data_IF_622274060766
#
_entry.id   IF_622274060766
#
_cell.length_a   1.000
_cell.length_b   1.000
_cell.length_c   1.000
_cell.angle_alpha   90.00
_cell.angle_beta   90.00
_cell.angle_gamma   90.00
#
_symmetry.space_group_name_H-M   'P 1'
#
loop_
_entity.id
_entity.type
_entity.pdbx_description
1 polymer ?
#
# COMPACT_ATOMS: atom_id res chain seq x y z
N UNK A 1 -26.19 13.32 0.67
CA UNK A 1 -26.21 13.05 -0.63
C UNK A 1 -25.07 12.16 -1.50
N UNK A 2 -26.21 11.37 -1.77
CA UNK A 2 -24.82 9.63 -2.53
C UNK A 2 -24.07 10.53 -3.36
N UNK A 3 -22.98 10.15 -3.23
CA UNK A 3 -21.65 10.28 -4.14
C UNK A 3 -21.48 10.08 -5.30
N UNK A 4 -22.76 8.78 -5.73
CA UNK A 4 -22.47 8.03 -6.66
C UNK A 4 -23.40 9.00 -8.26
N UNK A 5 -22.16 9.04 -9.40
CA UNK A 5 -23.46 9.50 -10.61
C UNK A 5 -22.82 8.94 -11.20
N UNK A 6 -24.09 8.28 -12.45
CA UNK A 6 -23.44 7.25 -13.34
C UNK A 6 -23.04 6.15 -13.63
N UNK A 7 -23.43 6.03 -11.94
CA UNK A 7 -22.59 4.43 -10.99
C UNK A 7 -20.95 4.37 -10.93
N UNK A 8 -20.75 5.40 -11.15
CA UNK A 8 -19.42 5.99 -10.38
C UNK A 8 -19.20 6.43 -9.37
N UNK A 9 -18.13 6.41 -8.06
CA UNK A 9 -18.24 6.87 -6.55
C UNK A 9 -17.53 8.01 -6.72
N UNK A 10 -17.41 9.03 -6.20
CA UNK A 10 -16.60 9.99 -6.03
C UNK A 10 -16.22 10.12 -4.60
N UNK A 11 -14.89 10.22 -4.39
CA UNK A 11 -14.50 9.97 -2.94
C UNK A 11 -14.76 11.31 -2.68
N UNK A 12 -14.69 10.96 -1.09
CA UNK A 12 -14.31 12.28 0.28
C UNK A 12 -12.87 12.95 0.08
N UNK A 13 -12.41 14.10 0.74
CA UNK A 13 -10.95 14.45 0.76
C UNK A 13 -10.45 13.83 1.53
N UNK A 14 -9.44 13.39 1.87
CA UNK A 14 -8.54 13.42 3.52
C UNK A 14 -8.54 14.27 4.06
N UNK A 15 -9.00 13.81 5.48
CA UNK A 15 -8.98 14.53 6.71
C UNK A 15 -7.39 16.13 6.76
N UNK A 16 -8.16 17.46 6.44
CA UNK A 16 -7.37 18.64 6.50
C UNK A 16 -6.51 18.71 7.84
N UNK A 17 -7.13 18.29 8.33
CA UNK A 17 -6.67 18.11 10.41
C UNK A 17 -5.82 17.68 11.09
N UNK A 18 -4.85 16.99 9.86
CA UNK A 18 -4.31 16.10 10.91
C UNK A 18 -3.48 16.09 12.06
N UNK A 19 -3.71 14.83 12.92
CA UNK A 19 -3.46 15.08 14.37
C UNK A 19 -1.74 15.00 14.51
N UNK A 20 -1.15 14.78 15.38
CA UNK A 20 0.18 14.75 15.32
C UNK A 20 0.79 13.42 16.24
N UNK A 21 1.64 12.44 16.10
CA UNK A 21 1.87 10.99 16.69
C UNK A 21 1.82 11.52 17.93
N UNK A 22 1.59 10.80 18.73
CA UNK A 22 1.77 10.39 20.57
C UNK A 22 3.16 10.10 21.19
N UNK A 23 4.10 9.65 19.88
CA UNK A 23 5.26 8.92 20.10
C UNK A 23 6.80 9.63 18.92
N UNK A 24 7.28 9.52 19.72
CA UNK A 24 8.66 9.77 19.11
C UNK A 24 8.81 9.40 17.49
N UNK A 25 8.29 9.85 16.54
CA UNK A 25 8.83 8.91 15.11
C UNK A 25 10.39 8.93 14.91
N UNK A 26 10.92 8.03 14.54
CA UNK A 26 12.35 7.64 13.91
C UNK A 26 12.63 8.39 12.88
N UNK A 27 13.58 8.92 12.73
CA UNK A 27 14.58 9.77 11.84
C UNK A 27 14.53 8.88 10.80
N UNK A 28 14.40 9.16 9.32
CA UNK A 28 13.97 8.12 7.72
C UNK A 28 12.96 7.39 7.97
N UNK A 29 12.00 7.22 9.06
CA UNK A 29 10.36 6.98 9.00
C UNK A 29 10.15 6.74 7.39
N UNK A 30 9.43 5.69 6.91
CA UNK A 30 8.51 5.55 5.79
C UNK A 30 7.68 5.50 5.95
N UNK A 31 7.15 6.17 5.63
CA UNK A 31 5.36 5.63 4.49
C UNK A 31 5.33 4.69 3.31
N UNK A 32 5.11 3.26 4.16
CA UNK A 32 5.33 2.34 2.79
C UNK A 32 4.30 2.20 1.69
N UNK A 33 2.98 3.20 2.10
CA UNK A 33 1.83 3.02 1.28
C UNK A 33 1.17 4.73 1.19
N UNK A 34 1.45 5.43 0.30
CA UNK A 34 0.65 6.47 -0.46
C UNK A 34 0.38 6.89 -1.48
N UNK A 35 -0.50 7.66 -2.06
CA UNK A 35 -0.80 7.86 -3.17
C UNK A 35 -1.20 9.39 -3.18
N UNK A 36 -1.16 10.10 -4.49
CA UNK A 36 -0.89 11.52 -5.17
C UNK A 36 -1.94 11.23 -6.26
N UNK A 37 -2.69 11.96 -6.33
CA UNK A 37 -3.63 12.31 -7.09
C UNK A 37 -3.55 14.04 -7.61
N UNK A 38 -3.88 13.89 -8.92
CA UNK A 38 -4.05 15.55 -9.56
C UNK A 38 -2.45 16.16 -9.63
N UNK A 39 -3.02 17.52 -10.16
CA UNK A 39 -3.92 17.51 -10.61
C UNK A 39 -4.67 17.18 -11.83
N UNK A 40 -5.61 17.02 -11.83
CA UNK A 40 -6.49 16.24 -12.41
C UNK A 40 -6.53 16.59 -13.97
N UNK A 41 -6.18 18.08 -14.38
CA UNK A 41 -6.02 19.19 -15.40
C UNK A 41 -4.36 18.33 -16.58
N UNK A 42 -3.73 18.11 -15.36
CA UNK A 42 -2.16 17.53 -15.94
C UNK A 42 -2.65 16.05 -16.16
N UNK A 43 -2.79 15.34 -14.84
CA UNK A 43 -2.94 13.75 -14.48
C UNK A 43 -4.40 13.01 -14.44
N UNK A 44 -4.54 12.92 -16.06
CA UNK A 44 -5.69 12.25 -16.04
C UNK A 44 -6.06 11.08 -15.46
N UNK A 45 -7.72 10.95 -14.79
CA UNK A 45 -8.29 9.24 -14.52
C UNK A 45 -8.58 8.68 -15.86
N UNK A 46 -8.05 7.23 -15.80
CA UNK A 46 -8.68 6.24 -16.64
C UNK A 46 -10.20 6.58 -16.97
N UNK A 47 -10.53 6.03 -18.40
CA UNK A 47 -11.57 6.12 -18.72
C UNK A 47 -12.84 5.18 -17.60
N UNK A 48 -11.91 3.50 -17.49
CA UNK A 48 -12.99 2.89 -17.28
C UNK A 48 -12.94 2.51 -15.40
N UNK A 49 -12.51 3.74 -14.65
CA UNK A 49 -12.20 3.65 -13.04
C UNK A 49 -13.64 3.31 -12.37
N UNK A 50 -13.85 2.50 -11.26
CA UNK A 50 -14.52 2.32 -10.45
C UNK A 50 -14.79 3.70 -9.75
N UNK A 51 -14.06 4.77 -9.34
CA UNK A 51 -14.18 5.45 -8.26
C UNK A 51 -13.45 6.32 -8.91
N UNK A 52 -13.51 8.03 -8.15
CA UNK A 52 -12.84 9.07 -9.03
C UNK A 52 -12.77 9.94 -7.37
N UNK A 53 -10.88 10.12 -6.85
CA UNK A 53 -10.94 11.09 -5.89
C UNK A 53 -10.45 11.99 -6.39
N UNK A 54 -11.07 13.26 -5.47
CA UNK A 54 -10.36 14.91 -5.40
C UNK A 54 -8.89 14.54 -5.65
N UNK A 55 -8.51 16.24 -6.26
CA UNK A 55 -7.27 16.20 -6.21
C UNK A 55 -6.51 16.48 -4.50
N UNK A 56 -5.36 15.32 -4.82
CA UNK A 56 -4.71 14.93 -3.35
C UNK A 56 -3.16 15.25 -3.98
N UNK A 57 -2.66 16.39 -4.40
CA UNK A 57 -0.96 16.79 -5.05
C UNK A 57 -0.01 16.09 -4.08
N UNK A 58 1.18 15.92 -4.82
CA UNK A 58 2.24 15.84 -4.19
C UNK A 58 2.61 17.12 -2.76
N UNK A 59 2.25 18.33 -3.15
CA UNK A 59 2.33 18.87 -2.14
C UNK A 59 1.30 19.01 -0.87
N UNK A 60 0.61 18.44 -1.15
CA UNK A 60 -0.32 17.74 0.40
C UNK A 60 -0.09 16.79 0.93
N UNK A 61 0.77 15.58 0.24
CA UNK A 61 1.58 14.62 0.62
C UNK A 61 2.58 15.26 1.46
N UNK A 62 3.28 15.80 1.22
CA UNK A 62 4.11 16.70 1.85
C UNK A 62 3.90 17.10 2.98
N UNK A 63 3.06 18.01 2.82
CA UNK A 63 2.15 18.35 4.05
C UNK A 63 2.08 17.53 5.30
N UNK A 64 1.54 16.64 5.10
CA UNK A 64 1.00 15.64 5.51
C UNK A 64 2.05 14.80 6.74
N UNK A 65 3.18 14.33 5.54
CA UNK A 65 4.46 13.88 5.86
C UNK A 65 5.35 14.28 6.85
N UNK A 66 5.48 15.62 6.76
CA UNK A 66 6.03 16.73 7.70
C UNK A 66 5.06 16.67 8.97
N UNK A 67 3.72 16.81 8.97
CA UNK A 67 3.14 16.70 10.26
C UNK A 67 3.17 15.39 10.92
N UNK A 68 3.29 14.33 10.31
CA UNK A 68 3.55 13.08 11.15
C UNK A 68 5.42 12.91 11.43
N UNK A 69 6.25 13.57 10.90
CA UNK A 69 7.11 13.18 11.08
C UNK A 69 8.30 12.07 10.35
N UNK A 70 7.23 11.82 8.88
CA UNK A 70 8.04 11.27 8.22
C UNK A 70 8.68 11.64 7.23
N UNK A 71 10.14 11.30 6.65
CA UNK A 71 11.25 12.12 5.54
C UNK A 71 10.90 10.87 4.27
N UNK A 72 10.81 9.65 4.42
CA UNK A 72 10.29 9.01 3.10
C UNK A 72 9.32 8.28 2.93
N UNK A 73 8.55 8.18 1.55
CA UNK A 73 7.50 7.56 0.95
C UNK A 73 7.19 6.69 0.33
N UNK A 74 6.63 5.37 -0.34
CA UNK A 74 6.46 5.07 -0.89
C UNK A 74 5.07 5.04 -2.23
N UNK A 75 5.34 5.53 -3.34
CA UNK A 75 3.65 6.41 -3.82
C UNK A 75 3.34 5.00 -4.60
N UNK A 76 2.07 4.57 -4.54
CA UNK A 76 1.70 3.22 -4.80
C UNK A 76 0.77 3.98 -6.09
N UNK A 77 0.89 3.52 -6.90
CA UNK A 77 -0.27 4.21 -8.17
C UNK A 77 -1.58 3.69 -7.56
N UNK A 78 -2.55 4.40 -7.67
CA UNK A 78 -3.86 3.85 -7.97
C UNK A 78 -4.66 3.24 -9.03
N UNK A 79 -5.66 2.13 -8.89
CA UNK A 79 -6.18 2.04 -10.06
C UNK A 79 -6.71 3.16 -11.30
N UNK A 80 -7.70 4.40 -10.25
CA UNK A 80 -7.99 5.19 -10.89
C UNK A 80 -7.49 5.81 -11.98
N UNK A 81 -5.86 5.71 -12.10
CA UNK A 81 -5.18 5.91 -12.96
C UNK A 81 -4.85 4.73 -14.14
N UNK A 82 -5.17 3.83 -13.88
CA UNK A 82 -5.00 2.49 -14.43
C UNK A 82 -2.97 2.40 -14.84
N UNK A 83 -3.08 2.43 -15.81
CA UNK A 83 -1.39 2.09 -16.45
C UNK A 83 -0.62 3.17 -16.39
N UNK A 84 -1.21 4.37 -17.04
CA UNK A 84 -0.47 5.54 -16.40
C UNK A 84 -0.54 6.25 -15.51
N UNK A 85 0.84 5.51 -15.53
CA UNK A 85 1.85 5.85 -13.83
C UNK A 85 2.39 7.78 -13.85
N UNK A 86 1.44 8.46 -14.83
CA UNK A 86 2.52 9.74 -15.28
C UNK A 86 2.61 11.12 -13.31
N UNK A 87 1.32 10.60 -12.72
CA UNK A 87 0.92 10.95 -11.67
C UNK A 87 2.40 10.69 -10.75
N UNK A 88 2.70 9.21 -10.66
CA UNK A 88 2.84 8.62 -9.44
C UNK A 88 4.92 8.98 -9.69
N UNK A 89 5.44 8.89 -11.15
CA UNK A 89 6.29 9.25 -11.80
C UNK A 89 7.03 10.30 -11.44
N UNK A 90 5.88 11.49 -11.72
CA UNK A 90 5.93 13.30 -11.43
C UNK A 90 6.47 13.55 -10.17
N UNK A 91 6.12 12.41 -8.66
CA UNK A 91 6.16 12.65 -7.36
C UNK A 91 6.68 12.31 -7.15
N UNK A 92 7.74 11.05 -7.55
CA UNK A 92 9.12 10.46 -7.36
C UNK A 92 9.88 11.24 -7.88
N UNK A 93 9.91 11.73 -9.12
CA UNK A 93 10.99 12.43 -9.76
C UNK A 93 11.09 13.87 -8.78
N UNK A 94 10.27 14.53 -8.43
CA UNK A 94 10.10 16.41 -7.68
C UNK A 94 10.39 15.60 -6.09
N UNK A 95 10.47 14.69 -5.57
CA UNK A 95 11.16 14.08 -3.79
C UNK A 95 12.55 13.83 -3.73
N UNK A 96 13.51 13.77 -5.40
CA UNK A 96 14.66 14.09 -5.29
C UNK A 96 15.30 12.87 -4.57
N UNK A 97 15.01 11.63 -4.33
CA UNK A 97 15.26 10.14 -4.12
C UNK A 97 14.78 10.08 -2.88
N UNK A 98 14.00 10.79 -2.07
CA UNK A 98 13.24 10.86 -0.76
C UNK A 98 12.18 9.64 -1.02
N UNK A 99 11.60 9.71 -2.13
CA UNK A 99 10.21 8.73 -2.07
C UNK A 99 10.33 7.60 -3.11
N UNK A 100 10.06 6.57 -3.52
CA UNK A 100 10.25 5.44 -4.25
C UNK A 100 8.80 5.19 -4.41
N UNK A 101 8.59 5.00 -6.07
CA UNK A 101 7.77 4.46 -6.67
C UNK A 101 6.87 2.97 -6.92
N UNK A 102 5.85 2.59 -6.88
CA UNK A 102 5.15 1.25 -7.41
C UNK A 102 4.26 1.42 -8.31
N UNK A 103 4.28 1.04 -9.54
CA UNK A 103 3.53 1.89 -10.67
C UNK A 103 2.44 0.26 -10.68
N UNK A 104 1.35 0.88 -11.76
CA UNK A 104 0.70 -0.49 -12.47
C UNK A 104 1.09 -0.56 -13.71
N UNK A 105 1.41 -1.56 -14.45
CA UNK A 105 1.44 -1.96 -15.65
C UNK A 105 1.42 -3.55 -16.12
N UNK A 106 1.05 -3.88 -17.31
CA UNK A 106 0.47 -5.03 -17.64
C UNK A 106 2.13 -5.67 -18.94
N UNK A 107 1.63 -6.45 -19.84
CA UNK A 107 2.89 -6.90 -20.61
C UNK A 107 3.07 -6.13 -21.33
N UNK A 108 2.82 -5.43 -21.65
CA UNK A 108 2.93 -3.99 -23.16
C UNK A 108 4.10 -3.53 -22.95
N UNK A 109 4.43 -3.18 -21.33
CA UNK A 109 5.96 -2.69 -21.20
C UNK A 109 7.01 -3.04 -21.12
N UNK A 110 7.80 -2.18 -22.05
CA UNK A 110 9.01 -3.33 -22.21
C UNK A 110 9.74 -2.92 -21.03
N UNK A 111 10.96 -3.77 -21.26
CA UNK A 111 11.84 -3.67 -20.63
C UNK A 111 12.82 -2.68 -20.27
N UNK A 112 13.12 -1.94 -21.26
CA UNK A 112 13.88 -0.19 -21.25
C UNK A 112 12.90 0.30 -20.81
N UNK A 113 11.51 0.41 -21.42
CA UNK A 113 10.55 1.29 -19.91
C UNK A 113 10.60 0.93 -18.19
N UNK A 114 10.68 -0.19 -17.88
CA UNK A 114 10.92 -0.32 -16.38
C UNK A 114 12.39 -0.01 -16.17
N UNK A 115 13.51 -0.61 -16.94
CA UNK A 115 14.61 0.18 -16.67
C UNK A 115 14.99 1.69 -16.29
N UNK A 116 14.04 2.89 -17.79
CA UNK A 116 14.14 3.70 -17.21
C UNK A 116 12.84 4.36 -15.93
N UNK A 117 12.30 3.70 -15.51
CA UNK A 117 11.87 3.71 -14.64
C UNK A 117 12.76 3.30 -12.97
N UNK A 118 13.35 2.68 -13.31
CA UNK A 118 14.36 2.21 -11.88
C UNK A 118 14.85 3.61 -12.04
N UNK A 119 15.77 3.91 -13.11
CA UNK A 119 16.63 4.84 -12.76
C UNK A 119 15.90 6.09 -12.15
N UNK A 120 14.51 6.55 -12.23
CA UNK A 120 13.80 7.12 -11.39
C UNK A 120 13.32 7.28 -9.76
N UNK A 121 13.63 5.69 -9.87
CA UNK A 121 13.30 5.67 -8.13
C UNK A 121 12.03 4.49 -8.51
N UNK A 122 11.47 3.47 -9.54
CA UNK A 122 10.31 3.28 -8.96
C UNK A 122 10.96 1.40 -8.41
N UNK A 123 10.41 0.85 -7.59
CA UNK A 123 11.13 -0.33 -7.24
C UNK A 123 10.13 -1.49 -7.11
N UNK A 124 8.40 -1.49 -8.01
CA UNK A 124 7.75 -2.44 -7.72
C UNK A 124 6.51 -1.98 -8.71
N UNK A 125 5.60 -3.35 -8.92
CA UNK A 125 4.76 -3.39 -9.94
C UNK A 125 3.32 -3.65 -8.58
N UNK A 126 2.15 -2.94 -9.11
CA UNK A 126 1.17 -3.33 -8.20
C UNK A 126 0.20 -4.32 -8.91
N UNK A 127 -0.42 -5.43 -8.56
CA UNK A 127 -1.79 -5.91 -9.34
C UNK A 127 -3.04 -6.10 -7.97
N UNK A 128 -3.80 -5.24 -8.85
CA UNK A 128 -5.30 -5.39 -8.12
C UNK A 128 -6.49 -6.34 -8.29
N UNK A 129 -6.59 -7.39 -7.58
CA UNK A 129 -7.07 -8.17 -7.72
C UNK A 129 -8.43 -8.30 -6.70
N UNK A 130 -8.65 -7.06 -7.00
CA UNK A 130 -10.09 -6.70 -6.09
C UNK A 130 -11.53 -6.68 -6.27
N UNK A 131 -12.47 -7.69 -6.41
CA UNK A 131 -13.46 -7.54 -7.01
C UNK A 131 -14.58 -6.72 -6.89
N UNK A 132 -14.07 -5.97 -5.97
CA UNK A 132 -14.90 -4.57 -5.66
C UNK A 132 -14.81 -3.58 -7.03
N UNK A 133 -13.04 -3.49 -6.89
CA UNK A 133 -12.69 -2.77 -8.60
C UNK A 133 -13.22 -3.48 -10.04
N UNK A 134 -13.75 -4.50 -9.85
CA UNK A 134 -13.77 -5.49 -11.26
C UNK A 134 -13.00 -5.89 -11.80
N UNK A 135 -12.01 -6.22 -10.76
CA UNK A 135 -10.24 -7.35 -11.66
C UNK A 135 -10.06 -8.29 -10.88
N UNK A 136 -9.94 -9.33 -12.01
CA UNK A 136 -9.71 -10.71 -11.64
C UNK A 136 -8.49 -11.14 -11.23
N UNK A 137 -7.47 -12.04 -10.35
CA UNK A 137 -6.33 -12.78 -10.69
C UNK A 137 -5.91 -13.13 -11.83
N UNK A 138 -4.79 -12.28 -12.42
CA UNK A 138 -4.39 -13.32 -13.96
C UNK A 138 -3.11 -13.60 -13.11
N UNK A 139 -2.43 -14.44 -12.96
CA UNK A 139 -1.07 -14.76 -12.87
C UNK A 139 -0.54 -15.45 -14.16
N UNK A 140 -0.99 -14.93 -15.02
CA UNK A 140 -0.48 -15.28 -16.53
C UNK A 140 0.11 -13.87 -17.07
N UNK A 141 -0.62 -13.08 -16.62
CA UNK A 141 0.14 -12.02 -16.64
C UNK A 141 0.54 -11.30 -15.86
N UNK A 142 0.64 -11.35 -14.08
CA UNK A 142 1.79 -10.87 -13.25
C UNK A 142 2.88 -12.04 -13.57
N UNK A 143 3.12 -13.43 -14.13
CA UNK A 143 4.35 -13.83 -14.40
C UNK A 143 5.10 -13.26 -15.57
N UNK A 144 4.51 -13.10 -16.89
CA UNK A 144 5.26 -12.00 -17.89
C UNK A 144 5.73 -10.81 -17.71
N UNK A 145 5.22 -10.74 -16.41
CA UNK A 145 5.45 -9.03 -16.21
C UNK A 145 6.73 -9.12 -15.55
N UNK A 146 6.56 -10.40 -13.96
CA UNK A 146 7.90 -10.83 -12.98
C UNK A 146 8.97 -11.16 -13.88
N UNK A 147 8.77 -11.69 -14.87
CA UNK A 147 10.02 -12.25 -16.04
C UNK A 147 10.88 -10.34 -16.09
N UNK A 148 9.86 -9.77 -16.52
CA UNK A 148 10.59 -8.16 -17.30
C UNK A 148 11.18 -6.93 -15.60
N UNK A 149 10.75 -7.75 -14.71
CA UNK A 149 10.95 -6.88 -13.60
C UNK A 149 11.93 -7.45 -12.32
N UNK A 150 12.59 -8.94 -12.52
CA UNK A 150 12.99 -9.40 -11.55
C UNK A 150 14.39 -9.27 -11.63
N UNK A 151 14.77 -9.17 -12.79
CA UNK A 151 16.35 -8.54 -13.19
C UNK A 151 16.74 -7.23 -12.54
N UNK A 152 15.45 -6.47 -12.31
CA UNK A 152 16.06 -4.82 -12.08
C UNK A 152 16.03 -5.32 -10.29
N UNK A 153 15.71 -6.68 -9.45
CA UNK A 153 15.52 -6.52 -8.32
C UNK A 153 14.14 -6.08 -7.62
N UNK A 154 12.92 -5.67 -8.40
CA UNK A 154 11.76 -5.23 -8.05
C UNK A 154 10.75 -6.11 -7.29
N UNK A 155 10.13 -5.29 -6.68
CA UNK A 155 8.99 -6.47 -6.07
C UNK A 155 7.90 -6.30 -6.50
N UNK A 156 6.49 -7.14 -6.12
CA UNK A 156 5.24 -7.26 -6.92
C UNK A 156 4.32 -6.66 -5.12
N UNK A 157 3.70 -5.67 -5.01
CA UNK A 157 2.43 -5.93 -4.25
C UNK A 157 1.09 -6.29 -4.87
N UNK A 158 0.49 -7.09 -4.28
CA UNK A 158 -0.38 -7.53 -4.23
C UNK A 158 -1.92 -6.91 -3.27
N UNK A 159 -2.80 -6.55 -4.12
CA UNK A 159 -4.25 -5.91 -3.34
C UNK A 159 -4.88 -6.96 -3.57
N UNK A 160 -5.62 -7.44 -2.93
CA UNK A 160 -6.96 -8.78 -3.28
C UNK A 160 -7.44 -8.62 -1.64
N UNK A 161 -8.63 -9.81 -2.18
CA UNK A 161 -9.53 -10.32 -1.33
C UNK A 161 -9.42 -11.51 -0.14
N UNK A 162 -9.87 -11.58 0.70
CA UNK A 162 -9.34 -12.74 1.64
C UNK A 162 -9.45 -13.90 0.73
N UNK A 163 -10.78 -14.14 0.02
CA UNK A 163 -10.62 -15.75 -0.43
C UNK A 163 -9.87 -15.60 -1.47
N UNK A 164 -9.40 -14.52 -2.40
CA UNK A 164 -8.49 -14.65 -3.30
C UNK A 164 -7.25 -15.51 -2.30
N UNK A 165 -6.75 -15.17 -1.06
CA UNK A 165 -5.30 -15.52 -0.83
C UNK A 165 -5.47 -17.24 -0.67
N UNK A 166 -6.78 -17.82 -0.31
CA UNK A 166 -6.90 -19.07 0.25
C UNK A 166 -7.24 -19.94 -1.93
N UNK A 167 -7.94 -19.12 -2.58
CA UNK A 167 -7.74 -19.82 -3.81
C UNK A 167 -6.27 -19.72 -4.43
N UNK A 168 -5.41 -18.64 -4.07
CA UNK A 168 -4.33 -18.49 -4.86
C UNK A 168 -2.52 -18.48 -4.19
N UNK A 169 -2.81 -18.94 -2.93
CA UNK A 169 -2.05 -19.33 -2.21
C UNK A 169 -0.43 -20.22 -2.93
N UNK A 170 -0.61 -20.96 -3.53
CA UNK A 170 0.21 -21.95 -4.15
C UNK A 170 0.98 -20.57 -5.18
N UNK A 171 -0.09 -20.41 -5.91
CA UNK A 171 0.76 -19.22 -7.50
C UNK A 171 1.61 -18.01 -6.17
N UNK A 172 1.12 -17.50 -5.09
CA UNK A 172 1.82 -16.51 -4.20
C UNK A 172 2.89 -17.16 -3.74
N UNK A 173 2.56 -18.66 -3.52
CA UNK A 173 3.85 -19.00 -2.87
C UNK A 173 5.36 -19.44 -3.87
N UNK A 174 5.02 -19.42 -5.08
CA UNK A 174 6.06 -19.50 -5.80
C UNK A 174 6.79 -18.44 -6.74
N UNK A 175 6.39 -17.15 -6.64
CA UNK A 175 6.91 -16.14 -7.05
C UNK A 175 8.54 -15.77 -6.97
N UNK A 176 8.95 -15.66 -7.99
CA UNK A 176 10.45 -15.28 -7.17
C UNK A 176 11.38 -13.94 -7.44
N UNK A 177 10.22 -13.34 -7.02
CA UNK A 177 10.17 -11.63 -6.42
C UNK A 177 9.57 -11.57 -5.24
N UNK A 178 10.04 -10.58 -4.66
CA UNK A 178 9.39 -10.38 -3.14
C UNK A 178 7.57 -9.71 -3.37
N UNK A 179 6.89 -10.09 -2.48
CA UNK A 179 5.75 -10.19 -2.56
C UNK A 179 5.08 -9.12 -1.53
N UNK A 180 4.50 -8.41 -1.41
CA UNK A 180 3.82 -7.41 -0.50
C UNK A 180 2.37 -7.75 -0.52
N UNK A 181 1.85 -8.26 0.42
CA UNK A 181 0.76 -7.96 0.64
C UNK A 181 -0.09 -6.70 1.57
N UNK A 182 -0.96 -6.35 0.59
CA UNK A 182 -1.89 -4.46 0.83
C UNK A 182 -2.38 -5.18 2.38
N UNK A 183 -2.82 -4.37 2.76
CA UNK A 183 -4.02 -3.91 4.27
C UNK A 183 -4.01 -5.56 4.82
N UNK A 184 -2.95 -6.12 5.49
CA UNK A 184 -3.09 -7.35 6.20
C UNK A 184 -4.27 -8.01 5.45
N UNK A 185 -3.82 -8.14 3.93
CA UNK A 185 -4.84 -8.88 3.14
C UNK A 185 -6.50 -8.93 3.21
N UNK A 186 -6.98 -7.87 3.38
CA UNK A 186 -8.57 -7.36 4.04
C UNK A 186 -8.93 -8.12 4.16
N UNK A 187 -8.22 -8.76 5.42
CA UNK A 187 -9.64 -9.80 6.31
C UNK A 187 -10.20 -9.24 6.90
N UNK A 188 -11.37 -8.98 7.19
CA UNK A 188 -12.16 -8.15 7.85
C UNK A 188 -12.64 -8.70 9.66
N UNK A 189 -11.72 -7.71 10.30
CA UNK A 189 -11.57 -7.91 11.92
C UNK A 189 -12.83 -8.81 12.85
N UNK A 190 -14.33 -8.61 12.02
CA UNK A 190 -15.78 -9.76 12.56
C UNK A 190 -14.65 -10.91 11.82
N UNK A 191 -13.95 -11.65 11.32
CA UNK A 191 -13.98 -12.63 10.94
C UNK A 191 -13.03 -13.54 12.25
N UNK A 192 -11.84 -12.62 12.77
CA UNK A 192 -10.77 -12.88 14.00
C UNK A 192 -10.01 -13.52 13.22
N UNK A 193 -9.17 -13.20 14.03
CA UNK A 193 -7.72 -14.00 13.64
C UNK A 193 -7.40 -15.87 13.56
N UNK A 194 -8.31 -16.31 13.90
CA UNK A 194 -8.32 -17.63 13.40
C UNK A 194 -8.86 -17.68 11.71
N UNK A 195 -9.66 -16.91 11.19
CA UNK A 195 -10.00 -17.14 10.08
C UNK A 195 -8.98 -17.47 8.82
N UNK A 196 -9.15 -18.27 8.13
CA UNK A 196 -8.41 -19.68 7.15
C UNK A 196 -7.55 -18.59 6.48
N UNK A 197 -8.20 -17.57 6.00
CA UNK A 197 -7.21 -16.91 4.99
C UNK A 197 -6.22 -16.07 5.71
N UNK A 198 -6.48 -16.04 6.96
CA UNK A 198 -5.42 -15.29 7.92
C UNK A 198 -4.28 -15.96 8.07
N UNK A 199 -5.05 -17.08 8.80
CA UNK A 199 -4.27 -17.79 9.23
C UNK A 199 -2.50 -18.72 8.12
N UNK A 200 -3.67 -19.13 6.36
CA UNK A 200 -2.41 -18.64 5.55
C UNK A 200 -1.58 -17.35 5.36
N UNK A 201 -1.95 -16.51 5.46
CA UNK A 201 -0.98 -15.35 5.38
C UNK A 201 -0.17 -15.22 6.77
N UNK A 202 -0.08 -15.74 7.58
CA UNK A 202 1.09 -15.82 8.81
C UNK A 202 1.48 -17.12 8.25
N UNK A 203 0.97 -17.92 7.71
CA UNK A 203 1.56 -19.17 7.14
C UNK A 203 3.00 -18.43 5.92
N UNK A 204 2.31 -17.92 4.98
CA UNK A 204 3.46 -17.40 3.82
C UNK A 204 4.28 -16.51 4.66
N UNK A 205 3.80 -16.17 5.68
CA UNK A 205 4.90 -14.97 6.08
C UNK A 205 5.66 -15.75 7.16
N UNK A 206 5.60 -16.62 7.62
CA UNK A 206 6.46 -17.56 8.46
C UNK A 206 7.49 -18.45 7.18
N UNK A 207 7.03 -18.71 6.91
CA UNK A 207 7.40 -20.08 5.39
C UNK A 207 8.20 -19.58 4.47
N UNK A 208 7.86 -18.24 4.04
CA UNK A 208 8.63 -17.48 2.50
C UNK A 208 9.03 -16.42 2.80
N UNK A 209 10.67 -16.67 2.72
CA UNK A 209 11.30 -15.45 2.91
C UNK A 209 11.39 -14.38 1.74
N UNK A 210 10.40 -14.28 1.08
CA UNK A 210 10.38 -13.47 -0.02
C UNK A 210 8.52 -12.82 0.36
N UNK A 211 7.93 -13.18 1.02
CA UNK A 211 6.51 -12.60 1.59
C UNK A 211 6.86 -11.34 2.76
N UNK A 212 6.21 -9.79 2.00
CA UNK A 212 6.04 -9.33 3.27
C UNK A 212 4.44 -8.79 3.00
N UNK A 213 4.22 -8.06 4.11
CA UNK A 213 2.93 -7.53 4.70
C UNK A 213 2.67 -6.01 4.92
N UNK A 214 1.80 -5.38 4.44
CA UNK A 214 1.71 -3.83 5.28
C UNK A 214 0.56 -3.76 6.19
N UNK A 215 0.93 -3.81 7.54
CA UNK A 215 0.00 -3.45 8.45
C UNK A 215 -0.80 -2.03 8.80
N UNK A 216 -0.59 -1.03 7.24
CA UNK A 216 -1.73 -0.42 7.29
C UNK A 216 -3.29 -0.72 6.91
N UNK A 217 -3.76 0.36 6.62
CA UNK A 217 -5.53 -0.09 6.48
C UNK A 217 -6.43 -1.20 7.56
N UNK A 218 -6.11 -0.25 8.87
CA UNK A 218 -6.68 -0.91 10.12
C UNK A 218 -8.01 0.13 9.46
N UNK A 219 -8.35 0.96 9.16
CA UNK A 219 -9.78 1.35 8.62
C UNK A 219 -10.34 0.48 7.48
N UNK A 220 -10.01 -0.40 7.06
CA UNK A 220 -10.24 -1.11 5.36
C UNK A 220 -11.09 -2.34 6.35
N UNK A 221 -10.33 -2.57 7.35
CA UNK A 221 -10.63 -3.79 7.76
C UNK A 221 -11.21 -3.91 9.07
N UNK A 222 -11.19 -2.98 9.89
CA UNK A 222 -11.98 -2.96 11.40
C UNK A 222 -13.88 -3.17 11.25
N UNK A 223 -14.35 -3.54 11.93
CA UNK A 223 -15.95 -3.53 11.70
C UNK A 223 -16.39 -2.78 12.88
N UNK A 224 -15.51 -2.15 13.94
CA UNK A 224 -15.91 -0.78 15.13
C UNK A 224 -15.33 0.34 14.92
N UNK A 225 -14.82 0.56 13.51
CA UNK A 225 -14.50 2.09 13.15
C UNK A 225 -13.60 2.55 14.03
N UNK A 226 -13.31 3.68 13.96
CA UNK A 226 -12.32 4.68 14.92
C UNK A 226 -12.67 4.44 16.15
N UNK A 227 -11.37 4.42 17.06
CA UNK A 227 -10.17 4.14 16.98
C UNK A 227 -9.38 3.10 15.80
N UNK A 228 -10.49 2.16 15.58
CA UNK A 228 -9.67 0.88 15.08
C UNK A 228 -8.95 -0.14 15.58
N UNK A 229 -9.05 -0.26 16.92
CA UNK A 229 -8.14 -0.92 18.17
C UNK A 229 -8.41 -2.34 17.85
N UNK A 230 -9.65 -3.13 16.96
CA UNK A 230 -9.93 -4.31 16.82
C UNK A 230 -8.81 -5.24 15.68
N UNK A 231 -7.96 -4.17 15.02
CA UNK A 231 -7.78 -4.26 14.12
C UNK A 231 -5.63 -4.49 14.67
N UNK A 232 -5.77 -4.34 16.03
CA UNK A 232 -4.29 -4.59 16.57
C UNK A 232 -4.10 -6.20 16.70
N UNK A 233 -5.24 -6.85 16.99
CA UNK A 233 -4.55 -8.06 17.24
C UNK A 233 -3.88 -8.95 15.73
N UNK A 234 -4.75 -8.66 14.46
CA UNK A 234 -4.01 -8.78 13.37
C UNK A 234 -2.42 -7.80 12.78
N UNK A 235 -2.49 -6.77 13.11
CA UNK A 235 -1.45 -6.33 12.79
C UNK A 235 -0.04 -7.15 13.88
N UNK A 236 -0.07 -7.45 15.03
CA UNK A 236 0.58 -8.20 16.24
C UNK A 236 0.90 -9.40 15.65
N UNK A 237 -0.42 -10.13 15.32
CA UNK A 237 -0.01 -11.68 14.98
C UNK A 237 1.09 -11.72 12.96
N UNK A 238 0.58 -10.23 12.17
CA UNK A 238 1.88 -10.24 11.50
C UNK A 238 3.32 -10.00 12.00
N UNK A 239 2.80 -8.92 12.94
CA UNK A 239 4.89 -8.81 13.46
C UNK A 239 5.12 -9.98 13.85
N UNK A 240 4.70 -10.68 14.65
CA UNK A 240 4.87 -11.98 15.18
C UNK A 240 5.44 -12.85 14.41
N UNK A 241 4.77 -13.00 13.42
CA UNK A 241 5.15 -14.02 12.26
C UNK A 241 6.15 -13.67 11.54
N UNK A 242 6.43 -12.39 11.51
CA UNK A 242 7.67 -12.03 10.53
C UNK A 242 8.22 -10.31 10.63
N UNK A 243 8.64 -10.16 11.82
CA UNK A 243 9.07 -8.59 12.13
C UNK A 243 9.68 -8.34 11.20
N UNK A 244 11.29 -8.83 10.55
CA UNK A 244 11.80 -7.99 9.56
C UNK A 244 11.02 -8.09 8.26
N UNK A 245 9.63 -8.05 8.00
CA UNK A 245 9.15 -8.15 6.80
C UNK A 245 7.93 -7.72 6.85
N UNK A 246 7.68 -6.75 7.70
CA UNK A 246 6.45 -5.87 8.05
C UNK A 246 6.56 -4.15 7.60
N UNK A 247 5.66 -3.76 7.06
CA UNK A 247 5.49 -2.58 6.54
C UNK A 247 4.62 -1.57 7.06
N UNK A 248 4.54 -0.18 7.38
CA UNK A 248 3.36 0.61 7.48
C UNK A 248 3.46 1.44 6.51
N UNK A 249 2.23 1.84 6.26
CA UNK A 249 1.42 2.98 5.54
C UNK A 249 0.93 3.63 6.07
N UNK A 250 0.52 5.29 5.88
CA UNK A 250 -0.65 5.92 5.83
C UNK A 250 -2.18 5.50 5.03
N UNK A 251 -1.63 4.81 3.64
CA UNK A 251 -2.55 4.79 2.48
C UNK A 251 -3.46 6.05 2.46
N UNK A 252 -3.10 7.13 2.50
CA UNK A 252 -3.16 8.62 2.30
C UNK A 252 -3.69 8.77 0.74
N UNK A 253 -4.34 9.41 0.20
CA UNK A 253 -5.56 10.14 1.12
C UNK A 253 -6.81 9.23 0.73
N UNK A 254 -6.49 7.81 1.30
CA UNK A 254 -7.42 7.06 1.30
C UNK A 254 -8.96 7.15 0.53
N UNK A 255 -8.69 6.74 -0.95
CA UNK A 255 -9.10 6.27 -1.58
C UNK A 255 -10.46 5.46 -1.56
N UNK A 256 -11.72 5.26 -1.90
CA UNK A 256 -12.61 4.40 -2.07
C UNK A 256 -12.93 4.24 -0.68
N UNK A 257 -12.80 4.80 0.47
CA UNK A 257 -13.70 4.66 2.04
C UNK A 257 -14.78 5.08 1.70
N UNK A 258 -15.44 4.26 2.04
CA UNK A 258 -16.81 4.99 2.10
C UNK A 258 -17.15 5.03 3.99
N UNK A 259 -17.64 6.08 4.68
CA UNK A 259 -17.82 6.32 5.67
C UNK A 259 -17.29 7.50 6.36
N UNK A 260 -16.64 7.58 7.37
CA UNK A 260 -16.02 8.17 8.09
C UNK A 260 -14.26 8.26 7.57
N UNK A 261 -14.06 9.61 7.13
CA UNK A 261 -12.63 9.69 7.06
C UNK A 261 -11.77 9.55 7.91
N UNK A 262 -10.91 8.41 8.00
CA UNK A 262 -9.77 8.34 8.77
C UNK A 262 -8.92 9.42 9.01
N UNK A 263 -8.27 9.69 10.40
CA UNK A 263 -7.02 11.01 10.45
C UNK A 263 -5.63 10.16 10.69
N UNK A 264 -4.99 10.77 9.65
CA UNK A 264 -4.04 10.07 9.17
C UNK A 264 -2.80 9.99 10.87
N UNK A 265 -3.13 10.72 11.83
CA UNK A 265 -2.61 10.61 13.46
C UNK A 265 -2.97 9.69 14.20
N UNK A 266 -4.03 8.97 14.13
CA UNK A 266 -4.75 8.39 14.86
C UNK A 266 -4.75 6.70 14.09
N UNK A 267 -4.08 6.47 12.85
CA UNK A 267 -3.58 5.45 11.94
C UNK A 267 -2.64 5.48 12.68
N UNK A 268 -1.22 6.55 12.38
CA UNK A 268 0.33 6.07 13.26
C UNK A 268 0.14 5.76 14.12
N UNK A 269 -0.92 6.82 14.92
CA UNK A 269 -1.20 6.16 17.00
C UNK A 269 -1.24 5.24 17.19
N UNK A 270 -1.72 4.13 16.25
CA UNK A 270 -1.90 2.61 16.36
C UNK A 270 -0.56 1.42 16.81
N UNK A 271 0.36 2.51 15.76
CA UNK A 271 1.65 2.02 15.64
C UNK A 271 2.42 1.01 17.35
N UNK A 272 2.55 2.24 18.51
CA UNK A 272 2.76 1.71 19.73
C UNK A 272 2.05 0.77 20.25
N UNK A 273 1.05 0.41 19.94
CA UNK A 273 -0.07 -0.66 20.09
C UNK A 273 0.41 -1.99 19.56
N UNK A 274 0.82 -2.10 18.24
CA UNK A 274 0.84 -2.77 17.18
C UNK A 274 2.45 -3.53 17.70
N UNK A 275 3.51 -2.56 17.98
CA UNK A 275 4.68 -2.83 18.50
C UNK A 275 5.23 -2.10 19.90
N UNK A 276 4.68 -2.36 20.99
CA UNK A 276 5.27 -1.55 22.07
C UNK A 276 6.70 -1.08 22.33
N UNK A 277 7.52 -2.45 21.66
CA UNK A 277 8.86 -2.31 21.42
C UNK A 277 9.38 -1.26 20.48
N UNK A 278 10.55 -0.63 20.78
CA UNK A 278 10.53 0.64 20.17
C UNK A 278 11.77 0.29 18.62
N UNK A 279 12.30 -0.90 19.13
CA UNK A 279 13.22 -1.43 18.09
C UNK A 279 12.35 -2.08 16.97
N UNK A 280 11.44 -2.74 17.19
CA UNK A 280 10.40 -3.34 16.22
C UNK A 280 9.45 -2.07 15.12
N UNK A 281 9.63 -1.00 16.17
CA UNK A 281 8.80 -0.24 15.44
C UNK A 281 9.94 0.08 14.36
N UNK A 282 10.78 0.93 14.92
CA UNK A 282 12.09 1.35 14.04
C UNK A 282 12.27 0.48 12.95
N UNK A 283 12.06 -0.98 12.95
CA UNK A 283 12.17 -1.85 11.93
C UNK A 283 11.39 -1.74 11.43
N UNK A 284 10.29 -1.81 11.28
CA UNK A 284 9.00 -1.51 10.42
C UNK A 284 8.54 0.22 9.87
N UNK A 285 9.48 0.74 10.28
CA UNK A 285 9.44 2.62 10.24
C UNK A 285 10.43 2.80 8.98
N UNK A 286 12.10 1.99 9.05
CA UNK A 286 13.37 2.25 9.05
C UNK A 286 14.11 0.84 8.34
N UNK A 287 14.05 0.25 8.97
CA UNK A 287 14.96 -1.10 8.33
C UNK A 287 14.66 -1.86 7.31
N UNK A 288 13.03 -2.16 7.62
CA UNK A 288 12.23 -2.88 6.50
C UNK A 288 12.51 -2.02 4.71
N UNK A 289 11.26 -0.82 4.97
CA UNK A 289 11.37 -0.17 3.97
C UNK A 289 12.99 0.35 3.46
N UNK A 290 13.65 0.40 4.30
CA UNK A 290 14.92 1.01 3.45
C UNK A 290 15.72 -0.62 2.46
N UNK A 291 15.45 -1.74 3.27
CA UNK A 291 16.08 -3.05 2.67
C UNK A 291 14.74 -3.38 1.05
N UNK A 292 13.76 -3.55 1.37
CA UNK A 292 12.54 -3.68 0.62
C UNK A 292 12.66 -2.35 -0.68
N UNK A 293 12.85 -1.33 -0.42
CA UNK A 293 12.80 -0.53 -1.40
C UNK A 293 13.80 0.47 -1.90
N UNK A 294 15.32 -0.20 -1.38
CA UNK A 294 16.35 0.36 -1.86
C UNK A 294 16.70 1.73 -1.34
N UNK A 295 15.70 2.13 -0.18
CA UNK A 295 16.31 3.73 0.24
C UNK A 295 17.93 3.56 0.18
N UNK A 296 18.91 4.61 0.09
CA UNK A 296 20.28 5.20 0.08
C UNK A 296 20.43 6.01 0.98
#
# INVERSE_FOLDING_TARGET
MEMYVLGMYYCQGPDPKTKKPNFVVPVNACDAHCHVFGPVKTFKFAEERTYTPPDAPFQDLQLLQRALGLTRAVIVQATCHGTDNAVTLDAVKRSQGHYKGVIIADDSFSVEQFKRMDELGVCGVRFSFARHIGQEPDFDLVNRVVEKIAPLGWHVVIYMESDDIIENVKKLSTMSVPVVIDHMGRIRTENGIEHAAFQLLLDLLRNCENFWVKICGAERISSNGSPYYDAVPFAKACISAASDRVLWGTDWPHPNIRGLMPNDGDLINLLPLYAPNENIRNRILVDNPERLYRFV
#
